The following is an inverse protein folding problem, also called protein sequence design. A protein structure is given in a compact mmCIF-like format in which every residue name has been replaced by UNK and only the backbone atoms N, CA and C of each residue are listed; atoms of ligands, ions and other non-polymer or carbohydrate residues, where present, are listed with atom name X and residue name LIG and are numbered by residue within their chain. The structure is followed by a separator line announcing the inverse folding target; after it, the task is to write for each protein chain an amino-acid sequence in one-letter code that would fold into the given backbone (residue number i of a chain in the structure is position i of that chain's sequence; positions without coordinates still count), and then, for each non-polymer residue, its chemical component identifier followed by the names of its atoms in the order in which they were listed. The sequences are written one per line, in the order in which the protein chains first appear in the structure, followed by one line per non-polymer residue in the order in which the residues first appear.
data_IF_934757212972
#
_entry.id   IF_934757212972
#
_cell.length_a   1.000
_cell.length_b   1.000
_cell.length_c   1.000
_cell.angle_alpha   90.00
_cell.angle_beta   90.00
_cell.angle_gamma   90.00
#
_symmetry.space_group_name_H-M   'P 1'
#
loop_
_entity.id
_entity.type
_entity.pdbx_description
1 polymer ?
#
# COMPACT_ATOMS: atom_id res chain seq x y z
N UNK A 1 4.82 1.74 -4.16
CA UNK A 1 6.17 1.17 -4.30
C UNK A 1 5.87 1.51 -5.65
N UNK A 2 4.53 1.06 -6.63
CA UNK A 2 4.45 0.82 -7.88
C UNK A 2 3.83 2.14 -8.45
N UNK A 3 2.80 3.03 -7.13
CA UNK A 3 2.93 4.25 -7.53
C UNK A 3 3.51 5.02 -7.73
N UNK A 4 4.65 4.91 -6.32
CA UNK A 4 5.71 6.28 -6.62
C UNK A 4 6.77 5.65 -8.08
N UNK A 5 7.16 4.90 -8.66
CA UNK A 5 8.04 4.68 -9.66
C UNK A 5 7.36 5.20 -11.35
N UNK A 6 5.78 5.21 -10.98
CA UNK A 6 5.51 5.65 -11.94
C UNK A 6 5.35 7.69 -12.25
N UNK A 7 5.99 8.40 -10.73
CA UNK A 7 5.34 9.42 -10.86
C UNK A 7 7.03 9.98 -10.67
N UNK A 8 7.88 9.22 -10.25
CA UNK A 8 9.58 9.32 -10.01
C UNK A 8 10.25 10.02 -10.97
N UNK A 9 11.09 11.05 -11.18
CA UNK A 9 12.41 11.38 -11.92
C UNK A 9 12.64 10.22 -12.49
N UNK A 10 13.65 10.46 -13.55
CA UNK A 10 14.14 9.21 -14.31
C UNK A 10 15.27 8.67 -12.87
N UNK A 11 15.79 9.81 -12.46
CA UNK A 11 17.02 9.74 -11.26
C UNK A 11 16.61 9.26 -10.21
N UNK A 12 15.42 9.75 -9.30
CA UNK A 12 14.60 9.26 -8.57
C UNK A 12 14.33 7.59 -8.58
N UNK A 13 13.68 7.35 -10.01
CA UNK A 13 13.34 5.95 -10.24
C UNK A 13 14.82 5.20 -10.03
N UNK A 14 15.61 5.51 -10.75
CA UNK A 14 17.00 4.94 -10.53
C UNK A 14 17.62 4.59 -9.35
N UNK A 15 17.53 5.83 -8.49
CA UNK A 15 17.75 5.76 -6.89
C UNK A 15 16.42 4.48 -6.08
N UNK A 16 15.57 5.10 -6.61
CA UNK A 16 14.74 3.56 -5.99
C UNK A 16 14.89 2.31 -6.25
N UNK A 17 15.04 2.42 -7.10
CA UNK A 17 15.32 0.78 -7.55
C UNK A 17 17.14 0.47 -7.33
N UNK A 18 17.87 1.12 -7.07
CA UNK A 18 19.32 0.78 -6.78
C UNK A 18 19.10 0.47 -5.16
N UNK A 19 18.09 1.16 -4.31
CA UNK A 19 17.80 0.54 -2.98
C UNK A 19 17.41 -0.61 -2.75
N UNK A 20 16.11 -0.99 -3.33
CA UNK A 20 15.38 -1.78 -3.88
C UNK A 20 16.47 -3.03 -4.40
N UNK A 21 17.37 -2.86 -5.35
CA UNK A 21 18.04 -4.11 -5.38
C UNK A 21 18.92 -4.66 -4.73
N UNK A 22 19.46 -3.78 -3.40
CA UNK A 22 20.20 -4.21 -2.20
C UNK A 22 19.70 -5.39 -1.52
N UNK A 23 20.89 -6.34 -1.51
CA UNK A 23 20.33 -7.35 -0.18
C UNK A 23 20.20 -6.90 0.75
N UNK A 24 19.65 -7.24 2.07
CA UNK A 24 19.07 -6.67 3.45
C UNK A 24 20.75 -6.55 4.02
N UNK A 25 21.63 -7.43 4.20
CA UNK A 25 22.92 -6.94 4.93
C UNK A 25 23.71 -5.25 4.34
N UNK A 26 23.15 -4.97 3.38
CA UNK A 26 23.71 -3.93 2.36
C UNK A 26 22.54 -2.40 2.34
N UNK A 27 21.38 -3.13 3.17
CA UNK A 27 20.34 -1.65 3.18
C UNK A 27 20.42 -0.67 4.29
N UNK A 28 20.42 0.14 4.50
CA UNK A 28 21.29 1.22 5.21
C UNK A 28 19.59 1.66 6.08
N UNK A 29 19.65 2.02 7.26
CA UNK A 29 18.64 2.97 7.55
C UNK A 29 18.57 4.26 6.92
N UNK A 30 19.46 4.77 6.38
CA UNK A 30 19.60 6.23 5.54
C UNK A 30 19.01 5.71 4.06
N UNK A 31 19.03 4.63 3.48
CA UNK A 31 18.19 3.92 2.25
C UNK A 31 16.91 3.92 2.70
N UNK A 32 16.37 3.76 3.75
CA UNK A 32 14.93 3.66 4.05
C UNK A 32 14.58 4.74 4.16
N UNK A 33 15.59 6.12 4.96
CA UNK A 33 14.69 7.08 5.17
C UNK A 33 14.85 7.68 3.95
N UNK A 34 15.49 7.97 2.90
CA UNK A 34 15.27 8.17 1.58
C UNK A 34 13.86 7.67 0.54
N UNK A 35 13.98 6.50 0.82
CA UNK A 35 12.91 6.05 0.24
C UNK A 35 11.32 6.29 0.76
N UNK A 36 11.11 6.12 2.29
CA UNK A 36 9.77 6.98 2.81
C UNK A 36 9.97 8.29 2.23
N UNK A 37 11.23 9.22 2.18
CA UNK A 37 10.59 10.71 1.55
C UNK A 37 9.92 10.90 0.05
N UNK A 38 10.76 9.97 -0.39
CA UNK A 38 10.10 9.56 -2.03
C UNK A 38 8.77 9.45 -2.14
N UNK A 39 8.19 7.89 -1.13
CA UNK A 39 6.77 7.80 -0.94
C UNK A 39 5.67 9.09 -0.44
N UNK A 40 6.35 9.53 0.66
CA UNK A 40 5.70 10.84 1.25
C UNK A 40 5.43 11.96 -0.15
N UNK A 41 6.46 12.44 -0.47
CA UNK A 41 6.57 13.55 -1.59
C UNK A 41 6.01 13.26 -2.72
N UNK A 42 5.47 11.73 -3.04
CA UNK A 42 4.93 11.47 -4.13
C UNK A 42 3.06 11.07 -3.92
N UNK A 43 2.94 11.44 -2.51
CA UNK A 43 1.54 10.81 -1.31
C UNK A 43 1.35 9.04 -1.85
N UNK A 44 2.22 8.35 -2.15
CA UNK A 44 2.30 7.25 -2.33
C UNK A 44 1.45 6.34 -1.09
N UNK A 45 1.90 6.88 0.40
CA UNK A 45 1.48 5.78 1.42
C UNK A 45 -0.22 6.64 1.43
N UNK A 46 -0.90 7.86 1.01
CA UNK A 46 -2.28 8.10 1.00
C UNK A 46 -2.98 7.12 -0.55
N UNK A 47 -2.32 7.31 -1.32
CA UNK A 47 -2.80 6.25 -2.15
C UNK A 47 -2.98 5.08 -1.80
N UNK A 48 -2.05 4.23 -1.37
CA UNK A 48 -2.29 2.96 -0.88
C UNK A 48 -3.09 3.33 0.24
N UNK A 49 -4.23 4.13 1.32
CA UNK A 49 -5.06 3.84 2.49
C UNK A 49 -6.23 4.35 1.24
N UNK A 50 -6.29 5.38 0.14
CA UNK A 50 -7.53 5.35 -0.60
C UNK A 50 -8.42 4.16 -1.40
N UNK A 51 -6.67 3.48 -2.29
CA UNK A 51 -7.04 2.10 -2.63
C UNK A 51 -7.64 1.11 -1.86
N UNK A 52 -6.77 0.75 -0.67
CA UNK A 52 -7.41 -0.28 -0.16
C UNK A 52 -8.50 0.14 0.55
N UNK A 53 -9.06 1.50 0.82
CA UNK A 53 -10.35 2.19 1.37
C UNK A 53 -11.55 1.65 0.18
N UNK A 54 -11.31 2.25 -1.20
CA UNK A 54 -11.76 1.42 -2.51
C UNK A 54 -12.26 -0.22 -2.64
N UNK A 55 -11.15 -0.87 -2.24
CA UNK A 55 -11.26 -2.02 -2.24
C UNK A 55 -12.50 -2.57 -1.49
N UNK A 56 -12.47 -2.20 0.29
CA UNK A 56 -13.05 -2.00 0.95
C UNK A 56 -14.98 -1.78 0.61
N UNK A 57 -15.24 -1.12 0.13
CA UNK A 57 -15.96 -0.30 -0.34
C UNK A 57 -17.03 -1.40 -1.87
N UNK A 58 -16.02 -1.81 -2.47
CA UNK A 58 -16.05 -2.57 -2.86
C UNK A 58 -16.57 -3.80 -2.76
N UNK A 59 -15.61 -4.31 -2.05
CA UNK A 59 -16.28 -5.89 -1.13
C UNK A 59 -17.88 -5.53 -0.50
N UNK A 60 -17.69 -4.44 0.15
CA UNK A 60 -18.89 -4.30 1.05
C UNK A 60 -20.17 -4.36 0.45
N UNK A 61 -20.20 -3.67 -1.12
CA UNK A 61 -20.85 -3.88 -2.14
C UNK A 61 -21.17 -5.50 -2.64
N UNK A 62 -20.10 -6.05 -2.73
CA UNK A 62 -20.33 -7.67 -2.53
C UNK A 62 -20.77 -8.42 -2.18
N UNK A 63 -21.18 -8.00 -1.07
CA UNK A 63 -21.19 -8.51 0.50
C UNK A 63 -22.76 -8.41 0.44
N UNK A 64 -23.31 -7.41 0.25
CA UNK A 64 -24.61 -7.25 0.00
C UNK A 64 -25.68 -7.99 -0.58
N UNK A 65 -24.88 -8.27 -1.95
CA UNK A 65 -25.20 -9.71 -2.78
C UNK A 65 -25.62 -10.94 -2.27
N UNK A 66 -24.79 -10.98 -1.25
CA UNK A 66 -24.48 -12.41 -0.39
C UNK A 66 -25.36 -12.87 0.20
N UNK A 67 -25.86 -13.88 0.68
CA UNK A 67 -26.71 -14.32 2.01
C UNK A 67 -26.47 -13.40 3.16
N UNK A 68 -27.95 -13.04 3.64
CA UNK A 68 -27.43 -11.77 4.75
C UNK A 68 -27.12 -12.66 6.43
N UNK A 69 -26.64 -13.63 6.35
CA UNK A 69 -26.03 -14.91 7.71
C UNK A 69 -24.24 -14.21 7.22
N UNK A 70 -24.35 -14.55 6.30
CA UNK A 70 -22.86 -14.12 6.00
C UNK A 70 -22.27 -12.74 6.00
N UNK A 71 -22.91 -11.99 6.23
CA UNK A 71 -22.81 -10.41 5.57
C UNK A 71 -21.66 -10.04 7.01
N UNK A 72 -22.66 -10.01 8.06
CA UNK A 72 -21.34 -9.68 9.37
C UNK A 72 -20.04 -10.64 9.40
N UNK A 73 -19.34 -11.29 9.19
CA UNK A 73 -18.28 -12.37 8.90
C UNK A 73 -17.37 -11.95 8.03
N UNK A 74 -18.09 -11.27 6.70
CA UNK A 74 -17.21 -10.96 5.92
C UNK A 74 -17.06 -9.40 6.06
N UNK A 75 -17.82 -8.54 6.39
CA UNK A 75 -17.77 -6.91 6.59
C UNK A 75 -16.49 -7.18 7.52
N UNK A 76 -17.02 -7.66 8.91
CA UNK A 76 -16.07 -7.97 9.88
C UNK A 76 -14.14 -8.43 9.51
N UNK A 77 -14.22 -8.99 8.31
CA UNK A 77 -12.93 -9.39 7.99
C UNK A 77 -12.22 -8.45 6.70
N UNK A 78 -13.32 -8.08 6.02
CA UNK A 78 -13.31 -6.66 5.65
C UNK A 78 -12.30 -5.12 6.20
N UNK A 79 -12.73 -5.49 7.42
CA UNK A 79 -12.39 -4.24 8.08
C UNK A 79 -10.73 -4.73 8.44
N UNK A 80 -11.05 -5.68 9.80
CA UNK A 80 -9.76 -6.59 9.89
C UNK A 80 -8.72 -6.54 8.87
N UNK A 81 -8.94 -6.77 7.62
CA UNK A 81 -7.73 -6.87 6.69
C UNK A 81 -7.01 -5.29 6.26
N UNK A 82 -7.28 -4.71 6.42
CA UNK A 82 -7.42 -3.08 6.43
C UNK A 82 -6.55 -2.71 8.10
N UNK A 83 -7.12 -2.75 8.93
CA UNK A 83 -6.97 -1.80 10.31
C UNK A 83 -5.33 -2.88 10.67
N UNK A 84 -5.65 -4.12 10.33
CA UNK A 84 -4.01 -5.01 11.24
C UNK A 84 -3.37 -4.08 10.84
N UNK A 85 -2.50 -3.80 12.15
CA UNK A 85 -1.11 -4.29 12.51
C UNK A 85 0.00 -5.20 12.15
N UNK A 86 0.25 -5.38 11.15
CA UNK A 86 1.08 -6.21 11.33
C UNK A 86 2.28 -6.38 12.20
#
# INVERSE_FOLDING_TARGET
MIHCLGKCSADEKNALLGVLGKPPEQTTDEDVLAVKRLFERYGSIDYAKEKAGALKRQAEETIRKLPPELHGLLEFFADYLISRKK
#
